data_IF_544780586915
#
_entry.id   IF_544780586915
#
_cell.length_a   1.000
_cell.length_b   1.000
_cell.length_c   1.000
_cell.angle_alpha   90.00
_cell.angle_beta   90.00
_cell.angle_gamma   90.00
#
_symmetry.space_group_name_H-M   'P 1'
#
loop_
_entity.id
_entity.type
_entity.pdbx_description
1 polymer ?
#
# COMPACT_ATOMS: atom_id res chain seq x y z
N UNK A 1 -22.53 1.98 6.58
CA UNK A 1 -21.35 2.01 7.15
C UNK A 1 -21.09 2.37 6.03
N UNK A 2 -19.89 2.95 6.01
CA UNK A 2 -19.26 3.43 4.41
C UNK A 2 -18.02 2.33 3.93
N UNK A 3 -17.96 1.71 3.37
CA UNK A 3 -17.42 0.58 2.79
C UNK A 3 -15.78 0.94 2.93
N UNK A 4 -15.81 2.31 2.40
CA UNK A 4 -13.98 2.68 1.71
C UNK A 4 -13.37 2.60 2.41
N UNK A 5 -12.88 2.50 3.57
CA UNK A 5 -11.90 2.63 4.61
C UNK A 5 -11.56 0.80 5.06
N UNK A 6 -12.27 0.25 4.66
CA UNK A 6 -12.07 -1.46 4.53
C UNK A 6 -11.30 -1.75 2.97
N UNK A 7 -12.39 -1.24 2.03
CA UNK A 7 -11.58 -1.61 0.46
C UNK A 7 -10.26 -1.00 0.14
N UNK A 8 -10.09 0.33 1.61
CA UNK A 8 -8.60 0.17 1.11
C UNK A 8 -7.99 0.07 1.75
N UNK A 9 -8.25 -0.41 2.81
CA UNK A 9 -7.40 -1.67 4.06
C UNK A 9 -6.84 -2.65 3.02
N UNK A 10 -8.01 -3.29 2.30
CA UNK A 10 -7.80 -4.61 1.62
C UNK A 10 -7.15 -4.17 0.55
N UNK A 11 -6.87 -3.49 0.01
CA UNK A 11 -6.29 -2.55 -1.49
C UNK A 11 -4.71 -2.47 -0.92
N UNK A 12 -4.30 -2.14 -0.05
CA UNK A 12 -3.35 -2.12 0.50
C UNK A 12 -2.44 -3.52 1.04
N UNK A 13 -3.02 -4.66 1.76
CA UNK A 13 -2.81 -5.62 1.92
C UNK A 13 -2.60 -6.14 0.53
N UNK A 14 -3.08 -6.40 -0.63
CA UNK A 14 -3.08 -6.65 -1.76
C UNK A 14 -2.17 -6.26 -2.54
N UNK A 15 -1.31 -4.93 -2.47
CA UNK A 15 -0.67 -4.41 -3.25
C UNK A 15 0.79 -4.29 -2.50
N UNK A 16 0.65 -5.03 -0.98
CA UNK A 16 1.97 -5.41 -0.08
C UNK A 16 2.55 -6.72 -0.54
N UNK A 17 1.17 -7.54 -1.29
CA UNK A 17 1.27 -8.88 -1.92
C UNK A 17 2.00 -8.49 -2.86
N UNK A 18 1.37 -7.96 -3.82
CA UNK A 18 2.13 -7.86 -5.40
C UNK A 18 3.39 -7.76 -5.42
N UNK A 19 4.11 -6.71 -4.39
CA UNK A 19 5.03 -6.24 -4.01
C UNK A 19 5.95 -7.18 -3.60
N UNK A 20 5.34 -7.93 -2.63
CA UNK A 20 6.38 -9.17 -2.19
C UNK A 20 5.95 -10.04 -3.69
N UNK A 21 5.16 -10.42 -4.38
CA UNK A 21 5.60 -11.08 -5.59
C UNK A 21 6.37 -10.72 -6.86
N UNK A 22 6.40 -9.35 -6.96
CA UNK A 22 7.09 -8.68 -7.60
C UNK A 22 8.32 -9.10 -7.68
N UNK A 23 8.54 -8.79 -6.43
CA UNK A 23 10.14 -9.07 -5.55
C UNK A 23 11.33 -10.23 -5.91
N UNK A 24 10.24 -11.60 -5.74
CA UNK A 24 10.19 -12.81 -5.79
C UNK A 24 10.16 -13.22 -7.66
N UNK A 25 9.52 -11.99 -8.49
CA UNK A 25 9.62 -12.57 -9.59
C UNK A 25 11.45 -12.17 -10.54
N UNK A 26 11.93 -11.57 -9.77
CA UNK A 26 13.35 -11.69 -10.47
C UNK A 26 13.44 -10.40 -11.39
N UNK A 27 12.57 -10.08 -11.23
CA UNK A 27 12.22 -8.34 -12.40
C UNK A 27 11.08 -9.11 -13.68
N UNK A 28 10.75 -9.96 -13.55
CA UNK A 28 9.94 -10.73 -14.57
C UNK A 28 10.86 -11.63 -15.29
N UNK A 29 12.40 -12.40 -14.65
CA UNK A 29 12.63 -13.37 -15.13
C UNK A 29 11.53 -14.58 -14.29
N UNK A 30 11.19 -14.48 -13.46
CA UNK A 30 10.24 -16.09 -13.29
C UNK A 30 8.52 -15.34 -13.57
N UNK A 31 8.15 -15.53 -14.36
CA UNK A 31 6.93 -15.15 -14.53
C UNK A 31 5.86 -15.47 -13.99
N UNK A 32 5.33 -16.82 -13.47
CA UNK A 32 4.73 -16.96 -12.39
C UNK A 32 4.55 -15.83 -11.41
N UNK A 33 5.51 -15.87 -10.84
CA UNK A 33 5.25 -14.72 -9.53
C UNK A 33 5.15 -13.15 -9.97
N UNK A 34 5.30 -13.15 -11.49
CA UNK A 34 5.27 -11.82 -11.84
C UNK A 34 3.86 -11.14 -12.39
N UNK A 35 3.57 -12.23 -13.01
CA UNK A 35 1.85 -12.47 -13.23
C UNK A 35 0.76 -12.21 -12.31
N UNK A 36 1.57 -12.97 -11.29
CA UNK A 36 0.60 -12.93 -10.01
C UNK A 36 0.82 -11.51 -9.84
N UNK A 37 1.87 -11.17 -9.15
CA UNK A 37 2.06 -9.52 -8.95
C UNK A 37 1.12 -8.17 -9.82
N UNK A 38 1.30 -8.58 -11.23
CA UNK A 38 0.36 -7.59 -12.06
C UNK A 38 -1.26 -8.05 -11.73
N UNK A 39 -1.62 -9.15 -11.38
CA UNK A 39 -3.19 -9.73 -11.16
C UNK A 39 -3.35 -8.97 -10.13
N UNK A 40 -3.13 -8.85 -8.64
CA UNK A 40 -3.17 -8.41 -7.52
C UNK A 40 -3.30 -6.98 -7.44
N UNK A 41 -2.03 -6.33 -7.90
CA UNK A 41 -1.96 -4.96 -8.12
C UNK A 41 -2.95 -4.39 -8.58
N UNK A 42 -3.38 -4.76 -10.18
CA UNK A 42 -4.39 -4.48 -10.82
C UNK A 42 -6.27 -5.03 -9.72
N UNK A 43 -5.86 -5.37 -9.18
CA UNK A 43 -7.48 -6.15 -7.90
C UNK A 43 -7.16 -4.70 -6.93
N UNK A 44 -5.94 -4.47 -6.61
CA UNK A 44 -5.60 -3.47 -5.50
C UNK A 44 -6.00 -2.24 -6.09
N UNK A 45 -5.98 -2.01 -7.47
CA UNK A 45 -6.37 -0.61 -7.63
C UNK A 45 -7.68 -0.75 -8.37
N UNK A 46 -8.42 -1.49 -8.95
CA UNK A 46 -9.93 -1.65 -8.30
C UNK A 46 -10.60 -1.72 -7.53
N UNK A 47 -10.06 -1.62 -5.66
CA UNK A 47 -10.57 -1.71 -4.89
C UNK A 47 -10.86 -0.49 -4.43
N UNK A 48 -9.13 0.59 -4.61
CA UNK A 48 -9.05 1.95 -4.96
C UNK A 48 -10.28 2.58 -5.48
N UNK A 49 -10.38 2.11 -6.76
CA UNK A 49 -11.45 2.66 -7.69
C UNK A 49 -13.04 3.04 -7.37
N UNK A 50 -13.28 2.06 -6.48
CA UNK A 50 -14.31 1.84 -6.15
C UNK A 50 -14.31 2.45 -4.45
N UNK A 51 -13.50 2.98 -3.76
CA UNK A 51 -13.12 3.15 -2.81
C UNK A 51 -13.61 4.91 -3.00
N UNK A 52 -12.85 5.39 -4.25
CA UNK A 52 -12.69 6.82 -5.25
C UNK A 52 -14.37 6.86 -4.96
N UNK A 53 -15.78 6.47 -5.02
CA UNK A 53 -17.08 6.99 -5.11
C UNK A 53 -17.34 7.36 -4.04
N UNK A 54 -16.81 7.23 -3.10
CA UNK A 54 -16.94 7.89 -1.25
C UNK A 54 -16.17 8.65 -0.73
N UNK A 55 -14.91 8.10 -1.36
CA UNK A 55 -13.77 9.09 -0.56
C UNK A 55 -13.06 9.96 -1.93
N UNK A 56 -12.95 11.32 -1.03
CA UNK A 56 -11.85 11.96 -2.02
C UNK A 56 -10.65 11.39 -2.52
N UNK A 57 -10.30 11.50 -3.25
CA UNK A 57 -9.11 10.97 -4.63
C UNK A 57 -7.84 11.05 -3.16
N UNK A 58 -7.57 12.48 -2.96
CA UNK A 58 -6.29 12.68 -1.79
C UNK A 58 -6.42 11.94 -0.97
N UNK A 59 -7.44 12.14 -0.11
CA UNK A 59 -7.60 11.28 1.28
C UNK A 59 -7.51 9.66 0.84
N UNK A 60 -7.89 9.40 -0.48
CA UNK A 60 -7.81 7.47 -0.33
C UNK A 60 -6.69 7.08 -1.15
N UNK A 61 -5.91 8.05 -2.14
CA UNK A 61 -4.43 8.04 -2.11
C UNK A 61 -3.31 8.02 -1.00
N UNK A 62 -3.37 8.90 -0.04
CA UNK A 62 -2.91 8.90 1.12
C UNK A 62 -2.99 7.80 2.01
N UNK A 63 -4.36 7.01 2.72
CA UNK A 63 -4.75 6.26 2.97
C UNK A 63 -3.62 5.07 2.32
N UNK A 64 -4.22 4.61 0.75
CA UNK A 64 -3.58 3.33 0.18
C UNK A 64 -2.37 3.40 0.21
N UNK A 65 -2.00 4.30 -0.27
CA UNK A 65 -0.24 4.77 -0.71
C UNK A 65 0.88 4.95 0.61
N UNK A 66 0.15 5.31 1.96
CA UNK A 66 0.66 5.23 3.07
C UNK A 66 0.96 3.74 3.55
N UNK A 67 -0.46 3.39 3.77
CA UNK A 67 -0.06 1.82 4.53
C UNK A 67 0.22 1.02 3.29
N UNK A 68 0.05 1.37 2.30
CA UNK A 68 1.10 0.01 0.95
C UNK A 68 2.44 0.37 1.54
N UNK A 69 3.39 1.48 1.41
CA UNK A 69 4.41 1.97 1.73
C UNK A 69 4.54 2.07 3.23
N UNK A 70 4.24 1.67 4.30
CA UNK A 70 4.11 1.39 6.03
C UNK A 70 4.55 -0.11 5.54
N UNK A 71 3.41 -1.23 5.27
CA UNK A 71 3.75 -2.44 5.22
C UNK A 71 4.42 -3.14 4.50
N UNK A 72 5.31 -2.14 3.13
CA UNK A 72 6.09 -2.65 2.14
C UNK A 72 7.66 -2.50 2.98
N UNK A 73 7.45 -1.32 3.64
CA UNK A 73 8.71 -1.40 4.18
C UNK A 73 8.80 -1.56 5.39
N UNK A 74 8.14 -2.44 6.59
CA UNK A 74 8.04 -3.63 7.45
C UNK A 74 8.17 -4.98 7.11
N UNK A 75 7.84 -5.26 5.55
CA UNK A 75 7.53 -6.37 4.53
C UNK A 75 9.25 -6.43 4.37
N UNK A 76 9.68 -5.50 4.07
CA UNK A 76 10.85 -5.93 3.19
C UNK A 76 12.30 -5.83 4.50
N UNK A 77 11.77 -5.59 6.04
CA UNK A 77 12.76 -5.50 7.09
C UNK A 77 12.26 -7.18 7.54
N UNK A 78 11.71 -7.79 7.22
CA UNK A 78 11.05 -9.28 7.54
C UNK A 78 11.68 -10.06 6.23
N UNK A 79 11.83 -9.79 5.00
CA UNK A 79 12.32 -10.76 4.10
C UNK A 79 14.08 -10.66 3.86
N UNK A 80 14.16 -9.37 4.07
CA UNK A 80 15.50 -9.28 3.32
C UNK A 80 16.50 -8.77 4.77
N UNK A 81 16.40 -9.12 5.66
CA UNK A 81 16.81 -8.47 6.77
C UNK A 81 17.51 -6.96 7.03
N UNK A 82 16.90 -6.13 6.04
CA UNK A 82 16.83 -4.65 6.12
C UNK A 82 16.96 -4.06 7.37
N UNK A 83 17.78 -3.35 8.23
CA UNK A 83 17.71 -2.96 9.53
C UNK A 83 16.74 -1.13 8.60
N UNK A 84 16.06 -0.84 9.42
CA UNK A 84 15.30 0.38 8.89
C UNK A 84 15.89 0.88 9.77
N UNK A 85 16.61 2.18 9.39
CA UNK A 85 17.37 3.65 9.90
C UNK A 85 16.15 4.60 10.69
N UNK A 86 17.15 4.93 11.87
CA UNK A 86 15.96 5.94 12.75
C UNK A 86 15.48 7.10 11.73
N UNK A 87 16.09 7.76 10.11
CA UNK A 87 15.90 8.12 9.18
C UNK A 87 14.61 7.63 8.78
N UNK A 88 14.75 5.95 8.11
CA UNK A 88 13.37 5.64 7.43
C UNK A 88 11.94 5.58 8.49
N UNK A 89 12.45 5.62 9.81
CA UNK A 89 11.14 5.30 10.72
C UNK A 89 10.48 6.86 10.73
N UNK A 90 11.11 7.63 10.85
CA UNK A 90 11.00 9.26 10.92
C UNK A 90 10.53 9.50 9.45
N UNK A 91 10.43 8.91 8.69
CA UNK A 91 9.73 8.72 7.53
C UNK A 91 8.42 8.27 7.23
N UNK A 92 8.30 6.92 8.18
CA UNK A 92 7.10 6.29 8.47
C UNK A 92 6.14 7.39 9.21
N UNK A 93 6.78 7.69 10.28
CA UNK A 93 6.17 8.65 10.89
C UNK A 93 5.68 9.64 10.67
N UNK A 94 6.06 10.38 9.01
CA UNK A 94 5.36 11.63 8.79
C UNK A 94 4.44 10.97 7.55
N UNK A 95 4.40 9.76 7.50
CA UNK A 95 3.59 9.36 6.24
C UNK A 95 2.22 9.53 7.21
N UNK A 96 2.04 8.55 8.59
CA UNK A 96 1.22 8.62 8.92
C UNK A 96 0.73 9.54 9.51
N UNK A 97 1.26 11.04 9.85
CA UNK A 97 1.03 12.03 9.98
C UNK A 97 0.38 13.02 8.92
N UNK A 98 0.58 12.25 7.74
CA UNK A 98 -0.09 13.51 6.75
C UNK A 98 -1.07 12.48 6.22
N UNK A 99 -1.40 11.11 6.71
CA UNK A 99 -2.75 10.51 6.58
C UNK A 99 -3.45 11.07 7.52
N UNK A 100 -3.53 11.01 8.72
CA UNK A 100 -3.97 12.03 9.55
C UNK A 100 -4.64 13.16 9.53
N UNK A 101 -3.58 14.37 8.69
CA UNK A 101 -4.36 15.23 8.21
C UNK A 101 -5.10 15.76 7.33
N UNK A 102 -4.92 14.93 6.23
CA UNK A 102 -5.80 14.27 5.01
C UNK A 102 -7.35 14.12 5.48
N UNK A 103 -7.43 13.08 6.39
CA UNK A 103 -8.62 12.92 7.33
C UNK A 103 -9.59 13.69 8.03
N UNK A 104 -8.63 14.58 8.88
CA UNK A 104 -8.86 15.59 9.48
C UNK A 104 -9.54 16.55 8.29
N UNK A 105 -9.35 17.21 7.21
CA UNK A 105 -9.58 18.18 6.20
C UNK A 105 -10.46 17.60 5.71
N UNK A 106 -11.41 16.50 5.78
CA UNK A 106 -12.25 16.05 4.74
C UNK A 106 -13.38 15.40 5.49
N UNK A 107 -13.04 15.15 6.98
CA UNK A 107 -14.04 14.50 7.79
C UNK A 107 -15.57 15.43 8.45
#
# INVERSE_FOLDING_TARGET
MNPAPLLLALAAVLDVGANALLKKSDGFRRLGPGVLALALVLLAFGLLGVSLKTVPLATAYATWGGLGLALSALLSRRLDGTRLTPTAWAGLLLIGVSVAALHHLHG
#
